data_IF_707909849977
#
_entry.id   IF_707909849977
#
_cell.length_a   1.000
_cell.length_b   1.000
_cell.length_c   1.000
_cell.angle_alpha   90.00
_cell.angle_beta   90.00
_cell.angle_gamma   90.00
#
_symmetry.space_group_name_H-M   'P 1'
#
loop_
_entity.id
_entity.type
_entity.pdbx_description
1 polymer ?
#
# COMPACT_ATOMS: atom_id res chain seq x y z
N UNK A 1 19.17 19.32 -28.58
CA UNK A 1 19.92 18.64 -27.62
C UNK A 1 20.30 19.69 -26.95
N UNK A 2 19.67 19.52 -25.45
CA UNK A 2 19.95 20.64 -24.42
C UNK A 2 21.25 20.18 -23.51
N UNK A 3 22.17 20.84 -24.15
CA UNK A 3 23.78 20.23 -23.12
C UNK A 3 23.98 20.29 -21.31
N UNK A 4 22.71 21.16 -21.06
CA UNK A 4 21.99 21.06 -19.73
C UNK A 4 21.76 19.99 -19.10
N UNK A 5 20.80 19.15 -19.73
CA UNK A 5 21.02 17.68 -19.11
C UNK A 5 21.60 16.64 -19.19
N UNK A 6 22.55 17.01 -19.71
CA UNK A 6 24.03 15.89 -20.04
C UNK A 6 25.21 15.92 -18.62
N UNK A 7 24.91 16.88 -18.23
CA UNK A 7 26.19 17.06 -17.03
C UNK A 7 25.13 16.43 -16.04
N UNK A 8 23.91 16.36 -15.89
CA UNK A 8 22.86 15.92 -14.72
C UNK A 8 22.77 14.10 -14.39
N UNK A 9 23.15 13.46 -15.79
CA UNK A 9 23.20 12.51 -15.99
C UNK A 9 24.49 11.79 -15.22
N UNK A 10 25.89 12.37 -15.15
CA UNK A 10 26.91 12.30 -14.74
C UNK A 10 26.90 12.78 -13.11
N UNK A 11 26.60 13.54 -12.84
CA UNK A 11 27.01 14.45 -11.69
C UNK A 11 25.65 13.70 -10.51
N UNK A 12 24.52 13.09 -11.51
CA UNK A 12 23.42 13.16 -10.52
C UNK A 12 22.84 14.61 -9.80
N UNK A 13 21.03 14.49 -9.59
CA UNK A 13 20.40 15.68 -9.68
C UNK A 13 20.98 15.80 -8.00
N UNK A 14 21.30 17.32 -7.91
CA UNK A 14 21.36 17.85 -6.75
C UNK A 14 20.31 17.41 -5.61
N UNK A 15 19.09 17.41 -5.65
CA UNK A 15 17.74 17.25 -4.99
C UNK A 15 17.79 15.70 -4.46
N UNK A 16 18.65 15.08 -5.28
CA UNK A 16 18.49 13.34 -4.57
C UNK A 16 19.05 13.00 -3.32
N UNK A 17 20.48 13.92 -2.60
CA UNK A 17 21.10 13.83 -1.42
C UNK A 17 21.07 14.96 -0.97
N UNK A 18 20.03 16.10 -1.05
CA UNK A 18 20.33 17.18 -0.13
C UNK A 18 21.32 17.79 0.55
N UNK A 19 22.48 17.77 -0.53
CA UNK A 19 24.04 18.45 -0.08
C UNK A 19 23.71 19.76 -0.34
N UNK A 20 24.75 20.38 0.35
CA UNK A 20 24.61 21.90 0.10
C UNK A 20 25.15 22.43 -1.31
N UNK A 21 24.78 23.38 -2.04
CA UNK A 21 24.97 23.70 -3.51
C UNK A 21 26.51 23.68 -4.00
N UNK A 22 27.43 23.59 -3.01
CA UNK A 22 28.88 24.18 -2.52
C UNK A 22 29.73 22.65 -3.10
N UNK A 23 29.01 21.41 -2.53
CA UNK A 23 29.56 20.09 -2.61
C UNK A 23 29.47 19.40 -4.09
N UNK A 24 28.68 20.25 -4.79
CA UNK A 24 28.77 19.31 -6.02
C UNK A 24 29.67 19.15 -7.10
N UNK A 25 30.80 19.88 -6.75
CA UNK A 25 31.94 19.90 -7.00
C UNK A 25 33.04 18.79 -7.29
N UNK A 26 32.88 17.96 -6.58
CA UNK A 26 33.88 16.95 -6.39
C UNK A 26 34.11 15.31 -7.18
N UNK A 27 34.63 14.97 -8.17
CA UNK A 27 34.91 14.56 -8.68
C UNK A 27 34.47 12.53 -7.96
N UNK A 28 35.34 12.95 -7.25
CA UNK A 28 34.83 11.18 -6.56
C UNK A 28 34.49 11.63 -4.66
N UNK A 29 32.89 11.18 -4.32
CA UNK A 29 32.32 11.19 -3.59
C UNK A 29 32.81 10.18 -2.57
N UNK A 30 32.79 10.92 -1.20
CA UNK A 30 33.04 9.69 0.23
C UNK A 30 32.52 7.98 -0.50
N UNK A 31 33.28 7.22 -0.62
CA UNK A 31 33.02 5.56 -0.20
C UNK A 31 33.19 5.26 -1.94
N UNK A 32 33.44 6.28 -2.64
CA UNK A 32 33.61 5.71 -4.61
C UNK A 32 34.97 5.01 -4.43
N UNK A 33 35.04 4.72 -4.97
CA UNK A 33 36.73 3.57 -5.03
C UNK A 33 37.12 4.38 -6.20
N UNK A 34 38.11 4.71 -6.16
CA UNK A 34 39.40 6.02 -7.67
C UNK A 34 39.04 4.71 -9.06
N UNK A 35 39.02 4.81 -10.32
CA UNK A 35 38.96 4.22 -11.10
C UNK A 35 40.46 3.89 -11.29
N UNK A 36 40.75 2.64 -11.87
CA UNK A 36 42.57 2.39 -12.48
C UNK A 36 42.82 3.25 -12.96
N UNK A 37 44.32 3.69 -12.62
CA UNK A 37 45.24 4.63 -12.97
C UNK A 37 45.20 4.09 -14.65
N UNK A 38 45.46 3.14 -15.09
CA UNK A 38 45.55 2.95 -16.45
C UNK A 38 43.99 3.38 -17.20
N UNK A 39 42.18 3.98 -17.09
CA UNK A 39 41.66 4.37 -17.64
C UNK A 39 41.71 5.54 -18.00
N UNK A 40 41.66 6.51 -18.93
CA UNK A 40 41.47 7.83 -19.36
C UNK A 40 40.48 7.72 -18.69
N UNK A 41 39.93 8.64 -17.64
CA UNK A 41 38.94 9.04 -16.82
C UNK A 41 39.35 10.54 -17.37
N UNK A 42 37.32 11.30 -17.36
CA UNK A 42 37.01 12.58 -17.75
C UNK A 42 36.03 12.67 -16.76
N UNK A 43 35.48 13.97 -16.50
CA UNK A 43 34.51 14.62 -15.33
C UNK A 43 33.73 15.19 -16.05
N UNK A 44 32.41 15.99 -15.53
CA UNK A 44 31.11 16.26 -15.95
C UNK A 44 31.50 17.86 -16.70
N UNK A 45 32.30 18.54 -15.97
CA UNK A 45 32.70 19.80 -16.85
C UNK A 45 33.43 20.21 -17.25
N UNK A 46 34.64 19.01 -17.67
CA UNK A 46 35.85 19.26 -18.93
C UNK A 46 35.00 18.44 -19.93
N UNK A 47 34.14 17.44 -19.54
CA UNK A 47 33.76 16.32 -20.87
C UNK A 47 34.43 15.56 -21.69
N UNK A 48 34.00 15.13 -22.80
CA UNK A 48 35.26 14.75 -24.04
C UNK A 48 34.93 13.29 -23.78
N UNK A 49 36.45 12.86 -23.83
CA UNK A 49 36.88 10.99 -24.12
C UNK A 49 37.46 10.96 -22.45
N UNK A 50 37.13 9.75 -22.23
CA UNK A 50 37.60 8.60 -21.02
C UNK A 50 36.03 8.38 -20.69
N UNK A 51 36.38 7.57 -19.65
CA UNK A 51 35.19 7.15 -18.46
C UNK A 51 34.92 7.77 -17.06
N UNK A 52 33.82 8.09 -17.68
CA UNK A 52 33.64 8.82 -16.13
C UNK A 52 32.05 7.94 -15.31
N UNK A 53 31.77 8.16 -13.80
CA UNK A 53 30.97 7.57 -13.16
C UNK A 53 29.60 7.99 -13.71
N UNK A 54 28.77 7.29 -14.14
CA UNK A 54 27.14 7.26 -13.83
C UNK A 54 26.36 7.60 -12.95
N UNK A 55 26.02 8.30 -12.05
CA UNK A 55 25.71 8.41 -11.13
C UNK A 55 23.83 8.32 -10.94
N UNK A 56 23.56 7.05 -10.70
CA UNK A 56 21.60 6.83 -10.51
C UNK A 56 20.92 7.39 -9.12
N UNK A 57 19.65 7.53 -9.19
CA UNK A 57 19.04 8.09 -8.60
C UNK A 57 19.15 7.45 -6.99
N UNK A 58 19.95 7.56 -5.79
CA UNK A 58 19.88 6.52 -4.69
C UNK A 58 18.42 6.44 -4.39
N UNK A 59 18.25 4.98 -4.35
CA UNK A 59 16.74 3.62 -4.34
C UNK A 59 16.70 3.76 -2.90
N UNK A 60 17.41 3.10 -2.30
CA UNK A 60 17.83 2.59 -0.94
C UNK A 60 16.98 3.44 -0.01
N UNK A 61 17.04 4.55 -0.03
CA UNK A 61 15.93 5.42 1.72
C UNK A 61 14.62 5.42 0.95
N UNK A 62 14.27 5.43 -0.19
CA UNK A 62 12.99 5.56 -0.91
C UNK A 62 12.01 3.96 -0.17
N UNK A 63 12.52 2.65 -0.69
CA UNK A 63 12.41 1.74 -0.21
C UNK A 63 12.50 1.15 1.35
N UNK A 64 14.04 1.54 1.77
CA UNK A 64 14.13 0.91 3.41
C UNK A 64 13.22 1.98 4.44
N UNK A 65 13.15 2.89 4.11
CA UNK A 65 12.00 3.59 4.94
C UNK A 65 10.50 2.99 5.56
N UNK A 66 9.60 3.24 4.28
CA UNK A 66 8.60 2.66 4.20
C UNK A 66 8.68 0.84 4.56
N UNK A 67 9.49 0.51 4.38
CA UNK A 67 9.44 -1.02 4.31
C UNK A 67 9.58 -1.09 6.03
N UNK A 68 10.16 -0.36 6.57
CA UNK A 68 10.55 -0.45 8.01
C UNK A 68 9.37 -0.01 9.27
N UNK A 69 8.61 0.01 8.07
CA UNK A 69 7.18 0.33 9.04
C UNK A 69 5.82 -0.44 8.54
N UNK A 70 6.13 -1.34 7.98
CA UNK A 70 5.35 -2.16 7.11
C UNK A 70 5.32 -3.26 8.48
N UNK A 71 5.88 -3.79 9.39
CA UNK A 71 5.42 -4.85 10.23
C UNK A 71 4.91 -4.38 11.47
N UNK A 72 4.89 -2.33 11.60
CA UNK A 72 4.38 -1.96 12.73
C UNK A 72 3.10 -2.27 12.32
N UNK A 73 2.10 -1.94 11.01
CA UNK A 73 0.65 -2.00 10.28
C UNK A 73 0.43 -3.34 10.44
N UNK A 74 1.31 -4.70 10.15
CA UNK A 74 0.67 -5.94 9.62
C UNK A 74 0.40 -6.08 11.40
N UNK A 75 1.34 -5.76 12.33
CA UNK A 75 0.48 -5.98 14.05
C UNK A 75 -0.44 -5.32 14.34
N UNK A 76 -0.27 -3.90 14.14
CA UNK A 76 -1.66 -3.40 14.38
C UNK A 76 -3.50 -4.11 13.70
N UNK A 77 -2.98 -4.80 12.45
CA UNK A 77 -3.90 -5.65 12.04
C UNK A 77 -4.33 -6.32 12.86
N UNK A 78 -3.42 -6.94 13.73
CA UNK A 78 -3.84 -8.07 14.73
C UNK A 78 -5.12 -7.47 16.19
N UNK A 79 -4.64 -6.50 16.36
CA UNK A 79 -5.31 -5.67 17.43
C UNK A 79 -6.80 -5.61 17.19
N UNK A 80 -7.75 -4.72 16.01
CA UNK A 80 -8.81 -5.05 16.46
C UNK A 80 -9.71 -6.95 15.91
N UNK A 81 -8.96 -7.47 15.72
CA UNK A 81 -9.34 -8.76 15.53
C UNK A 81 -9.41 -9.79 16.97
N UNK A 82 -8.21 -8.94 17.90
CA UNK A 82 -8.77 -9.89 19.23
C UNK A 82 -9.60 -9.08 20.24
N UNK A 83 -9.24 -7.79 19.92
CA UNK A 83 -10.42 -6.79 20.96
C UNK A 83 -11.77 -6.59 20.03
N UNK A 84 -12.53 -7.57 20.02
CA UNK A 84 -13.64 -7.45 19.18
C UNK A 84 -14.95 -6.11 20.27
N UNK A 85 -15.80 -5.00 19.61
CA UNK A 85 -16.38 -4.09 19.94
C UNK A 85 -15.62 -2.98 20.93
N UNK A 86 -14.66 -2.89 20.79
CA UNK A 86 -13.96 -1.83 21.69
C UNK A 86 -13.91 -0.63 20.80
N UNK A 87 -13.92 -0.67 19.23
CA UNK A 87 -13.53 0.20 18.18
C UNK A 87 -15.16 0.77 17.45
N UNK A 88 -15.65 2.12 17.63
CA UNK A 88 -16.34 3.21 17.11
C UNK A 88 -17.17 2.91 15.59
N UNK A 89 -16.59 1.51 15.08
CA UNK A 89 -15.51 0.83 13.87
C UNK A 89 -16.13 -0.25 14.04
N UNK A 90 -16.50 -0.64 12.69
CA UNK A 90 -16.40 -2.43 12.55
C UNK A 90 -14.92 -2.51 12.52
N UNK A 91 -14.67 -3.29 13.48
CA UNK A 91 -12.82 -3.77 14.09
C UNK A 91 -12.61 -4.85 12.52
N UNK A 92 -13.24 -5.52 11.85
CA UNK A 92 -13.15 -6.06 10.35
C UNK A 92 -12.65 -5.19 9.36
N UNK A 93 -13.21 -4.12 9.15
CA UNK A 93 -12.81 -2.88 8.60
C UNK A 93 -11.29 -2.27 8.64
N UNK A 94 -10.88 -2.52 9.85
CA UNK A 94 -9.82 -1.38 10.66
C UNK A 94 -8.63 -2.26 10.18
N UNK A 95 -8.77 -3.71 10.72
CA UNK A 95 -8.16 -5.10 10.50
C UNK A 95 -7.36 -4.69 8.80
N UNK A 96 -8.67 -4.84 7.96
CA UNK A 96 -8.30 -5.28 6.49
C UNK A 96 -7.67 -3.77 6.00
N UNK A 97 -7.72 -2.61 6.79
CA UNK A 97 -7.36 -1.66 6.32
C UNK A 97 -5.72 -1.03 6.85
N UNK A 98 -5.08 -2.10 8.17
CA UNK A 98 -4.00 -2.13 8.58
C UNK A 98 -3.40 -2.70 7.77
N UNK A 99 -3.78 -4.46 7.94
CA UNK A 99 -3.27 -5.24 6.46
C UNK A 99 -2.52 -4.80 5.01
N UNK A 100 -4.16 -4.04 4.63
CA UNK A 100 -3.41 -3.02 2.93
C UNK A 100 -2.19 -2.43 3.26
N UNK A 101 -2.79 -1.19 4.36
CA UNK A 101 -1.62 -0.61 4.57
C UNK A 101 0.19 -1.46 4.63
N UNK A 102 -0.20 -2.54 5.21
CA UNK A 102 1.10 -2.90 5.54
C UNK A 102 2.04 -3.67 4.32
N UNK A 103 0.75 -4.16 3.64
CA UNK A 103 1.51 -4.24 1.81
C UNK A 103 1.67 -3.35 1.06
N UNK A 104 0.94 -1.85 1.12
CA UNK A 104 1.38 -1.09 0.02
C UNK A 104 2.64 -0.41 0.62
N UNK A 105 3.12 -0.27 1.71
CA UNK A 105 3.87 -0.11 2.11
C UNK A 105 5.58 -0.84 1.94
N UNK A 106 5.50 -2.30 1.80
CA UNK A 106 6.30 -2.66 0.83
C UNK A 106 6.54 -2.86 -0.53
N UNK A 107 5.32 -3.05 -1.37
CA UNK A 107 4.75 -3.17 -3.01
C UNK A 107 4.80 -1.68 -3.61
N UNK A 108 4.40 -0.89 -3.27
CA UNK A 108 4.44 1.03 -3.54
C UNK A 108 6.00 1.51 -4.14
N UNK A 109 6.77 1.25 -3.02
CA UNK A 109 8.03 1.78 -3.04
C UNK A 109 8.79 0.98 -4.02
N UNK A 110 8.49 -0.79 -4.00
CA UNK A 110 9.50 -1.60 -4.55
C UNK A 110 9.29 -1.27 -6.40
N UNK A 111 8.02 -0.88 -6.58
CA UNK A 111 7.44 -0.38 -7.54
C UNK A 111 8.08 0.61 -8.23
N UNK A 112 8.10 1.76 -7.51
CA UNK A 112 8.71 3.50 -8.04
C UNK A 112 10.11 2.99 -7.66
N UNK A 113 10.25 2.59 -7.02
CA UNK A 113 12.31 2.19 -7.11
C UNK A 113 12.58 1.43 -8.17
N UNK A 114 11.63 0.53 -8.90
CA UNK A 114 11.94 -0.30 -10.57
C UNK A 114 11.49 0.76 -11.33
N UNK A 115 10.22 1.88 -11.11
CA UNK A 115 10.23 2.52 -12.33
C UNK A 115 11.26 3.53 -12.65
N UNK A 116 12.27 4.06 -11.58
CA UNK A 116 13.58 4.80 -12.06
C UNK A 116 14.34 4.58 -12.22
N UNK A 117 14.67 2.91 -12.70
CA UNK A 117 15.92 2.51 -13.21
C UNK A 117 15.28 2.34 -14.82
N UNK A 118 16.55 3.09 -15.44
CA UNK A 118 16.92 2.46 -16.58
C UNK A 118 16.73 0.95 -17.20
N UNK A 119 17.66 -0.12 -16.51
CA UNK A 119 16.77 -1.40 -16.81
C UNK A 119 15.14 -2.25 -16.89
N UNK A 120 14.51 -1.27 -16.18
CA UNK A 120 13.33 -1.96 -15.80
C UNK A 120 12.36 -2.55 -17.08
N UNK A 121 12.72 -3.73 -17.11
CA UNK A 121 11.99 -4.44 -18.22
C UNK A 121 11.37 -5.78 -17.05
N UNK A 122 10.17 -6.38 -17.85
CA UNK A 122 9.08 -7.32 -17.42
C UNK A 122 7.92 -6.84 -16.58
N UNK A 123 7.18 -8.02 -15.84
CA UNK A 123 5.48 -7.50 -15.13
C UNK A 123 5.95 -6.85 -13.64
N UNK A 124 5.18 -7.03 -13.08
CA UNK A 124 4.72 -6.62 -11.76
C UNK A 124 5.34 -7.94 -10.89
N UNK A 125 5.45 -9.33 -11.79
CA UNK A 125 5.55 -10.47 -10.70
C UNK A 125 7.33 -10.38 -10.70
N UNK A 126 8.15 -9.90 -11.51
CA UNK A 126 9.44 -9.66 -11.69
C UNK A 126 10.25 -8.83 -10.50
N UNK A 127 8.75 -8.73 -10.10
CA UNK A 127 9.70 -7.57 -8.58
C UNK A 127 10.67 -9.00 -7.62
N UNK A 128 11.74 -8.44 -7.40
CA UNK A 128 11.96 -8.77 -6.08
C UNK A 128 11.66 -8.81 -4.70
N UNK A 129 10.47 -9.68 -4.94
CA UNK A 129 9.40 -9.55 -3.75
C UNK A 129 8.92 -10.94 -3.67
N UNK A 130 8.74 -11.47 -2.72
CA UNK A 130 7.96 -13.10 -2.34
C UNK A 130 6.50 -13.34 -2.49
N UNK A 131 6.37 -13.35 -3.66
CA UNK A 131 4.72 -13.65 -3.98
C UNK A 131 4.01 -14.51 -3.21
N UNK A 132 4.92 -15.61 -3.14
CA UNK A 132 4.11 -16.96 -2.19
C UNK A 132 4.05 -16.69 -0.91
N UNK A 133 4.64 -16.21 -0.23
CA UNK A 133 4.52 -15.37 1.27
C UNK A 133 3.10 -14.46 1.28
N UNK A 134 3.67 -14.00 0.19
CA UNK A 134 2.35 -12.68 0.49
C UNK A 134 1.24 -13.16 0.14
N UNK A 135 1.06 -14.55 -1.47
CA UNK A 135 -0.45 -15.07 -1.28
C UNK A 135 -1.09 -15.91 -0.16
N UNK A 136 0.03 -16.33 0.40
CA UNK A 136 -0.45 -17.47 1.54
C UNK A 136 -0.84 -15.93 2.87
N UNK A 137 -0.11 -15.08 3.29
CA UNK A 137 -0.72 -14.60 4.10
C UNK A 137 -1.71 -13.51 3.90
N UNK A 138 -2.39 -13.23 2.46
CA UNK A 138 -3.58 -12.75 2.25
C UNK A 138 -4.81 -13.80 2.23
N UNK A 139 -4.55 -15.13 1.78
CA UNK A 139 -5.25 -15.85 1.79
C UNK A 139 -5.66 -16.49 3.65
N UNK A 140 -4.44 -16.59 3.81
CA UNK A 140 -4.85 -16.85 5.22
C UNK A 140 -5.42 -16.01 6.33
N UNK A 141 -4.83 -14.09 5.87
CA UNK A 141 -6.17 -12.92 6.44
C UNK A 141 -7.93 -12.92 6.03
N UNK A 142 -8.30 -13.40 4.16
CA UNK A 142 -9.27 -13.48 4.23
C UNK A 142 -10.09 -14.88 4.87
N UNK A 143 -9.52 -15.70 4.79
CA UNK A 143 -10.23 -16.45 5.51
C UNK A 143 -10.40 -16.22 7.05
N UNK A 144 -9.37 -15.70 7.58
CA UNK A 144 -10.07 -14.91 8.85
C UNK A 144 -10.87 -14.21 9.02
N UNK A 145 -11.24 -13.46 8.22
CA UNK A 145 -12.15 -12.58 8.11
C UNK A 145 -13.88 -13.14 7.64
N UNK A 146 -13.53 -13.84 7.07
CA UNK A 146 -14.68 -14.31 6.55
C UNK A 146 -15.47 -15.67 7.53
N UNK A 147 -14.53 -16.35 8.51
CA UNK A 147 -15.18 -17.49 8.91
C UNK A 147 -15.28 -16.49 10.32
N UNK A 148 -14.88 -15.54 10.61
CA UNK A 148 -15.57 -14.41 11.93
C UNK A 148 -16.83 -14.35 11.45
N UNK A 149 -17.35 -13.28 10.52
CA UNK A 149 -18.24 -12.99 9.88
C UNK A 149 -19.24 -13.80 9.62
N UNK A 150 -18.99 -15.42 9.17
CA UNK A 150 -20.07 -16.39 9.09
C UNK A 150 -20.39 -17.09 10.49
N UNK A 151 -19.58 -17.32 11.02
CA UNK A 151 -19.98 -17.53 12.26
C UNK A 151 -21.13 -16.46 13.24
N UNK A 152 -20.65 -15.23 13.19
CA UNK A 152 -21.50 -14.20 13.72
C UNK A 152 -23.23 -13.59 13.13
N UNK A 153 -22.79 -14.21 11.63
CA UNK A 153 -24.06 -14.30 10.78
C UNK A 153 -25.09 -15.46 10.77
N UNK A 154 -24.27 -16.83 11.50
CA UNK A 154 -25.07 -18.32 11.67
C UNK A 154 -25.56 -17.70 13.09
N UNK A 155 -24.75 -17.01 13.82
CA UNK A 155 -25.63 -16.93 15.50
C UNK A 155 -26.63 -16.39 15.35
N UNK A 156 -26.56 -15.05 14.62
CA UNK A 156 -27.54 -14.21 14.62
C UNK A 156 -29.02 -14.68 13.91
N UNK A 157 -28.76 -15.43 13.49
CA UNK A 157 -29.88 -16.25 12.54
C UNK A 157 -30.31 -17.91 13.35
N UNK A 158 -29.90 -18.01 14.36
CA UNK A 158 -30.53 -19.10 15.80
C UNK A 158 -31.08 -18.05 16.23
N UNK A 159 -30.42 -16.99 16.83
CA UNK A 159 -31.40 -16.50 18.01
C UNK A 159 -32.80 -15.71 17.22
N UNK A 160 -32.59 -15.06 15.69
CA UNK A 160 -33.47 -14.45 15.66
C UNK A 160 -34.45 -15.30 14.46
N UNK A 161 -34.41 -17.02 14.27
CA UNK A 161 -35.44 -18.23 14.53
C UNK A 161 -35.65 -18.51 15.69
N UNK A 162 -34.97 -18.67 17.02
CA UNK A 162 -35.76 -18.92 18.28
C UNK A 162 -36.71 -17.76 18.47
N UNK A 163 -36.37 -16.73 17.99
CA UNK A 163 -37.54 -15.16 18.65
C UNK A 163 -38.41 -15.59 17.52
N UNK A 164 -38.52 -16.41 16.66
CA UNK A 164 -40.12 -15.95 15.79
C UNK A 164 -40.45 -17.50 15.80
N UNK A 165 -41.01 -17.65 17.04
CA UNK A 165 -42.43 -18.87 16.91
C UNK A 165 -43.21 -18.80 15.81
N UNK A 166 -43.65 -20.60 15.07
CA UNK A 166 -44.55 -20.53 13.85
C UNK A 166 -45.41 -18.87 13.16
N UNK A 167 -44.28 -18.71 12.36
CA UNK A 167 -45.20 -17.81 11.32
C UNK A 167 -45.97 -18.68 10.35
N UNK A 168 -47.60 -18.20 10.42
CA UNK A 168 -48.44 -19.46 9.49
C UNK A 168 -48.15 -19.31 8.16
N UNK A 169 -48.17 -20.39 7.52
CA UNK A 169 -47.70 -20.72 6.55
C UNK A 169 -48.41 -19.70 4.73
N UNK A 170 -48.68 -18.57 5.48
CA UNK A 170 -49.18 -17.84 3.92
C UNK A 170 -48.28 -16.09 4.08
N UNK A 171 -47.23 -16.34 5.10
CA UNK A 171 -46.28 -14.73 5.70
C UNK A 171 -45.07 -15.30 5.12
N UNK A 172 -44.52 -16.49 4.65
CA UNK A 172 -43.14 -16.28 4.34
C UNK A 172 -42.20 -15.95 3.34
N UNK A 173 -43.02 -14.82 2.40
CA UNK A 173 -42.35 -14.29 1.94
C UNK A 173 -42.09 -12.85 2.60
N UNK A 174 -42.67 -12.43 3.86
CA UNK A 174 -42.56 -11.38 4.59
C UNK A 174 -40.96 -11.54 5.42
N UNK A 175 -40.56 -12.66 6.03
CA UNK A 175 -38.96 -12.60 6.30
C UNK A 175 -38.19 -12.46 5.25
N UNK A 176 -37.67 -12.95 4.26
CA UNK A 176 -37.13 -12.53 3.07
C UNK A 176 -36.95 -11.46 2.95
N UNK A 177 -37.95 -10.44 2.89
CA UNK A 177 -38.25 -8.78 3.07
C UNK A 177 -37.89 -8.13 3.79
N UNK A 178 -37.55 -8.73 5.24
CA UNK A 178 -37.09 -8.06 6.45
C UNK A 178 -35.84 -8.21 6.36
N UNK A 179 -34.93 -9.55 6.19
CA UNK A 179 -33.76 -9.67 5.67
C UNK A 179 -33.11 -8.61 4.81
N UNK A 180 -33.50 -8.36 3.43
CA UNK A 180 -33.46 -7.79 2.75
C UNK A 180 -32.92 -6.09 3.36
N UNK A 181 -34.46 -5.82 3.54
CA UNK A 181 -34.37 -4.22 4.57
C UNK A 181 -33.51 -4.12 5.88
N UNK A 182 -33.16 -5.07 6.50
CA UNK A 182 -31.85 -5.31 7.25
C UNK A 182 -30.63 -4.95 6.86
N UNK A 183 -30.20 -5.91 6.06
CA UNK A 183 -28.96 -6.31 4.90
C UNK A 183 -28.74 -4.28 4.21
N UNK A 184 -29.72 -3.56 3.95
CA UNK A 184 -29.70 -2.59 3.36
C UNK A 184 -28.57 -1.61 4.22
N UNK A 185 -27.50 -1.28 4.27
CA UNK A 185 -26.94 -0.19 4.71
C UNK A 185 -27.11 1.34 4.12
N UNK A 186 -28.39 1.91 4.00
CA UNK A 186 -28.93 3.30 3.48
C UNK A 186 -28.98 4.34 4.49
N UNK A 187 -27.98 5.44 4.40
CA UNK A 187 -28.15 6.27 5.28
C UNK A 187 -29.64 7.08 5.19
N UNK A 188 -30.50 7.23 6.64
CA UNK A 188 -31.49 8.04 6.69
C UNK A 188 -31.63 9.27 6.15
N UNK A 189 -31.82 9.66 4.72
CA UNK A 189 -32.66 11.09 4.35
C UNK A 189 -33.41 10.88 4.91
N UNK A 190 -33.70 12.28 5.80
CA UNK A 190 -34.88 12.96 6.45
C UNK A 190 -35.18 13.59 5.56
N UNK A 191 -36.16 13.42 4.96
CA UNK A 191 -37.15 14.49 3.99
C UNK A 191 -37.81 15.20 4.66
N UNK A 192 -37.42 16.41 5.46
CA UNK A 192 -38.75 17.32 6.01
C UNK A 192 -39.91 17.62 4.82
N UNK A 193 -41.21 17.25 4.73
CA UNK A 193 -42.43 17.61 3.68
C UNK A 193 -42.93 19.00 4.89
N UNK A 194 -42.70 20.07 4.57
CA UNK A 194 -43.52 21.12 5.00
C UNK A 194 -45.05 21.01 4.00
N UNK A 195 -46.06 20.82 4.63
CA UNK A 195 -46.99 20.67 4.58
C UNK A 195 -47.61 22.16 4.78
N UNK A 196 -47.69 23.16 3.45
CA UNK A 196 -48.23 24.30 3.31
C UNK A 196 -50.14 24.45 3.04
N UNK A 197 -50.91 24.19 3.60
CA UNK A 197 -52.41 23.93 3.28
C UNK A 197 -52.81 25.78 3.45
N UNK A 198 -53.17 25.79 1.73
CA UNK A 198 -53.80 27.31 1.51
C UNK A 198 -53.01 28.71 1.53
#
# INVERSE_FOLDING_TARGET
MESGLDHQWLVGEPGWWKLPTDSSQHGNRRGETSPPETWPSTNAQEGGRGWTRQRLQPVAPSILLPLAWSPLFLLLSAIPLVLPERLPTDDQIVSALFFSLSWALVLVPLYMARSTQPMSRGTILSLPFDWATFAAASATFALHVLTKSAIRLGFLRTILGSLVPDLPPNQAGAADSLLEVASADRPFKMGFRVNVAS
#
